data_IF_786795643351
#
_entry.id   IF_786795643351
#
_cell.length_a   1.000
_cell.length_b   1.000
_cell.length_c   1.000
_cell.angle_alpha   90.00
_cell.angle_beta   90.00
_cell.angle_gamma   90.00
#
_symmetry.space_group_name_H-M   'P 1'
#
loop_
_entity.id
_entity.type
_entity.pdbx_description
1 polymer ?
#
# COMPACT_ATOMS: atom_id res chain seq x y z
N UNK A 1 7.90 -4.82 -4.58
CA UNK A 1 8.22 -3.83 -3.70
C UNK A 1 7.63 -4.36 -1.78
N UNK A 2 8.50 -4.07 -1.93
CA UNK A 2 8.94 -5.06 -0.11
C UNK A 2 7.73 -4.48 0.79
N UNK A 3 6.74 -5.17 1.69
CA UNK A 3 5.64 -4.94 1.89
C UNK A 3 6.20 -4.54 4.30
N UNK A 4 6.63 -4.22 4.36
CA UNK A 4 6.91 -4.40 6.00
C UNK A 4 6.02 -3.86 7.14
N UNK A 5 5.02 -3.20 6.92
CA UNK A 5 4.12 -2.39 7.77
C UNK A 5 2.98 -2.57 7.40
N UNK A 6 2.24 -2.59 8.09
CA UNK A 6 0.79 -2.42 8.03
C UNK A 6 0.05 -1.16 8.94
N UNK A 7 -0.09 -0.03 8.76
CA UNK A 7 -0.93 0.91 9.23
C UNK A 7 -2.12 0.00 10.66
N UNK A 8 -2.34 0.22 11.52
CA UNK A 8 -3.12 -0.09 12.09
C UNK A 8 -4.98 0.66 12.94
N UNK A 9 -5.75 0.56 13.18
CA UNK A 9 -6.00 1.79 13.81
C UNK A 9 -6.18 2.70 14.95
N UNK A 10 -4.96 1.45 15.77
CA UNK A 10 -4.38 2.55 17.22
C UNK A 10 -4.16 4.03 16.87
N UNK A 11 -3.85 4.68 17.62
CA UNK A 11 -3.09 5.91 18.02
C UNK A 11 -2.56 5.71 18.93
N UNK A 12 -1.43 6.38 18.34
CA UNK A 12 0.35 6.15 19.67
C UNK A 12 1.08 7.35 18.82
N UNK A 13 1.60 8.28 19.84
CA UNK A 13 2.64 9.14 19.23
C UNK A 13 3.68 8.70 18.63
N UNK A 14 4.20 9.32 17.54
CA UNK A 14 5.05 9.08 16.44
C UNK A 14 4.78 7.69 15.54
N UNK A 15 3.42 7.18 15.50
CA UNK A 15 3.20 6.41 15.07
C UNK A 15 2.18 6.65 13.68
N UNK A 16 2.06 6.67 12.90
CA UNK A 16 0.66 6.86 11.67
C UNK A 16 -0.49 5.32 11.85
N UNK A 17 -1.78 6.30 11.79
CA UNK A 17 -2.77 5.29 11.75
C UNK A 17 -3.35 5.43 10.54
N UNK A 18 -4.37 4.44 10.11
CA UNK A 18 -5.81 4.05 9.13
C UNK A 18 -6.32 5.37 9.28
N UNK A 19 -7.08 5.92 10.95
CA UNK A 19 -7.31 6.78 10.96
C UNK A 19 -7.17 7.98 10.43
N UNK A 20 -5.95 8.71 10.28
CA UNK A 20 -5.05 9.59 9.53
C UNK A 20 -5.25 9.91 8.25
N UNK A 21 -5.66 8.33 7.31
CA UNK A 21 -6.11 8.72 6.17
C UNK A 21 -6.52 10.24 5.29
N UNK A 22 -7.70 10.45 5.95
CA UNK A 22 -8.14 11.52 5.62
C UNK A 22 -7.24 12.97 5.17
N UNK A 23 -6.64 12.89 6.54
CA UNK A 23 -5.36 14.02 6.49
C UNK A 23 -4.32 13.59 5.90
N UNK A 24 -3.80 12.84 5.18
CA UNK A 24 -2.74 12.53 4.49
C UNK A 24 -3.24 12.24 3.08
N UNK A 25 -4.26 11.90 2.66
CA UNK A 25 -5.14 12.14 1.32
C UNK A 25 -5.26 13.28 0.97
N UNK A 26 -5.88 14.77 1.86
CA UNK A 26 -5.59 15.94 1.38
C UNK A 26 -4.20 16.04 1.17
N UNK A 27 -3.48 16.07 2.33
CA UNK A 27 -1.73 16.37 2.60
C UNK A 27 -0.66 16.30 1.44
N UNK A 28 -1.12 14.99 1.02
CA UNK A 28 -0.54 14.51 -0.50
C UNK A 28 -1.25 14.66 -1.50
N UNK A 29 -2.51 15.31 -1.78
CA UNK A 29 -2.86 15.40 -3.07
C UNK A 29 -3.27 14.14 -3.49
N UNK A 30 -3.80 12.98 -2.49
CA UNK A 30 -4.23 11.82 -2.91
C UNK A 30 -6.06 11.57 -3.94
N UNK A 31 -5.91 10.47 -4.61
CA UNK A 31 -7.29 10.41 -4.98
C UNK A 31 -8.10 10.07 -3.93
N UNK A 32 -9.71 10.06 -4.02
CA UNK A 32 -10.28 9.63 -3.04
C UNK A 32 -11.50 9.17 -3.32
N UNK A 33 -12.36 8.26 -2.63
CA UNK A 33 -12.01 7.84 -1.35
C UNK A 33 -10.52 6.59 -1.06
N UNK A 34 -9.82 6.90 -0.63
CA UNK A 34 -8.81 5.80 -0.15
C UNK A 34 -8.93 5.30 1.81
N UNK A 35 -8.99 4.38 1.98
CA UNK A 35 -7.85 3.91 3.27
C UNK A 35 -6.02 3.36 2.97
N UNK A 36 -5.16 4.27 3.82
CA UNK A 36 -3.69 3.74 3.84
C UNK A 36 -3.47 3.05 4.47
N UNK A 37 -3.05 1.59 3.61
CA UNK A 37 -2.50 0.60 4.28
C UNK A 37 -0.80 0.76 4.77
N UNK A 38 -0.04 1.36 4.04
CA UNK A 38 1.31 1.63 4.14
C UNK A 38 1.89 2.76 3.44
N UNK A 39 2.75 3.13 3.67
CA UNK A 39 3.94 4.53 3.48
C UNK A 39 4.60 4.54 3.65
N UNK A 40 5.84 4.81 3.17
CA UNK A 40 7.22 5.31 3.01
C UNK A 40 7.53 6.20 2.10
N UNK A 41 8.35 7.52 2.44
CA UNK A 41 9.16 8.42 1.58
C UNK A 41 7.54 9.14 0.41
N UNK A 42 7.86 8.69 -0.84
CA UNK A 42 7.10 8.98 -1.45
C UNK A 42 5.94 7.90 -2.16
N UNK A 43 5.92 7.13 -1.74
CA UNK A 43 5.40 5.83 -2.33
C UNK A 43 4.22 5.03 -1.02
N UNK A 44 3.13 5.06 -1.29
CA UNK A 44 2.11 4.49 -0.41
C UNK A 44 1.18 3.29 -1.60
N UNK A 45 0.88 2.12 -0.53
CA UNK A 45 -0.60 1.58 -0.61
C UNK A 45 -1.52 1.68 -0.04
N UNK A 46 -2.95 1.86 -0.76
CA UNK A 46 -3.75 2.09 -0.17
C UNK A 46 -5.33 1.31 -0.96
N UNK A 47 -6.31 1.00 0.24
CA UNK A 47 -7.53 0.66 -0.38
C UNK A 47 -8.33 1.46 -1.05
N UNK A 48 -8.25 1.20 -2.67
CA UNK A 48 -8.92 2.28 -3.50
C UNK A 48 -10.84 2.28 -3.49
N UNK A 49 -11.63 2.71 -3.12
CA UNK A 49 -12.99 2.63 -3.04
C UNK A 49 -13.26 3.20 -4.37
N UNK A 50 -12.54 4.20 -5.00
CA UNK A 50 -12.96 4.99 -5.91
C UNK A 50 -13.99 4.33 -7.59
N UNK A 51 -13.99 2.81 -7.60
CA UNK A 51 -14.50 2.07 -8.98
C UNK A 51 -15.75 1.58 -7.44
N UNK A 52 -15.51 0.77 -6.67
CA UNK A 52 -16.76 -0.16 -5.88
C UNK A 52 -17.38 0.86 -5.10
N UNK A 53 -17.02 1.95 -4.59
CA UNK A 53 -18.00 2.78 -3.45
C UNK A 53 -17.51 2.13 -2.26
N UNK A 54 -18.54 2.81 -1.09
CA UNK A 54 -17.94 2.81 0.21
C UNK A 54 -18.45 1.46 0.70
N UNK A 55 -19.21 1.03 0.33
CA UNK A 55 -20.10 -0.48 0.64
C UNK A 55 -19.26 -1.92 -0.35
N UNK A 56 -18.78 -1.51 -1.17
CA UNK A 56 -17.89 -2.12 -1.91
C UNK A 56 -16.45 -2.83 -1.66
N UNK A 57 -16.17 -4.05 -2.27
CA UNK A 57 -14.71 -4.50 -2.23
C UNK A 57 -13.46 -3.54 -2.53
N UNK A 58 -13.04 -3.33 -1.92
CA UNK A 58 -12.30 -1.81 -2.66
C UNK A 58 -10.50 -2.81 -3.62
N UNK A 59 -9.96 -2.24 -4.32
CA UNK A 59 -8.76 -2.84 -5.33
C UNK A 59 -7.53 -2.24 -4.08
N UNK A 60 -6.61 -3.04 -4.31
CA UNK A 60 -5.09 -2.24 -3.46
C UNK A 60 -4.02 -1.33 -4.84
N UNK A 61 -3.83 -0.53 -4.35
CA UNK A 61 -3.82 0.47 -5.72
C UNK A 61 -1.96 0.64 -4.65
N UNK A 62 -1.13 0.69 -5.39
CA UNK A 62 0.19 1.39 -4.98
C UNK A 62 0.18 3.02 -5.81
N UNK A 63 0.79 3.61 -4.72
CA UNK A 63 0.32 5.08 -5.06
C UNK A 63 1.94 5.73 -5.13
N UNK A 64 2.57 6.71 -6.26
CA UNK A 64 4.19 7.44 -6.16
C UNK A 64 3.44 8.96 -6.50
N UNK A 65 3.47 9.52 -5.67
CA UNK A 65 3.07 11.30 -5.39
C UNK A 65 3.60 12.37 -6.04
N UNK A 66 5.19 11.84 -6.26
CA UNK A 66 5.66 12.81 -6.94
C UNK A 66 5.53 12.47 -8.70
N UNK A 67 5.78 11.70 -9.14
CA UNK A 67 5.44 10.87 -10.36
C UNK A 67 4.08 10.91 -10.82
N UNK A 68 2.97 11.35 -9.90
CA UNK A 68 1.49 11.19 -10.36
C UNK A 68 1.12 9.26 -10.53
N UNK A 69 1.71 8.41 -10.28
CA UNK A 69 1.87 7.04 -10.69
C UNK A 69 0.95 6.02 -10.10
N UNK A 70 0.34 5.52 -10.35
CA UNK A 70 -0.90 4.29 -9.46
C UNK A 70 -0.79 2.82 -10.71
N UNK A 71 -0.48 2.44 -9.66
CA UNK A 71 0.13 0.91 -10.06
C UNK A 71 -1.25 0.04 -9.12
N UNK A 72 -2.44 -0.91 -9.64
CA UNK A 72 -2.88 -1.86 -9.25
C UNK A 72 -2.38 -3.08 -8.83
N UNK A 73 -2.39 -3.31 -7.52
CA UNK A 73 -1.51 -4.69 -6.77
C UNK A 73 -2.60 -5.71 -7.28
N UNK A 74 -3.85 -5.33 -6.87
CA UNK A 74 -5.01 -6.56 -6.69
C UNK A 74 -5.83 -6.16 -6.50
N UNK A 75 -6.84 -6.52 -7.18
CA UNK A 75 -8.44 -6.45 -7.74
C UNK A 75 -9.26 -6.36 -5.91
N UNK A 76 -9.27 -7.08 -5.05
CA UNK A 76 -9.17 -7.39 -3.25
C UNK A 76 -8.19 -6.83 -2.90
N UNK A 77 -8.98 -6.95 -1.54
CA UNK A 77 -7.94 -7.02 -0.29
C UNK A 77 -7.52 -8.32 -0.02
N UNK A 78 -8.14 -9.87 0.01
CA UNK A 78 -7.64 -10.94 0.37
C UNK A 78 -6.69 -11.29 -0.64
N UNK A 79 -7.03 -11.33 -1.88
CA UNK A 79 -6.19 -11.56 -3.31
C UNK A 79 -4.95 -10.92 -2.64
N UNK A 80 -4.78 -9.40 -2.35
CA UNK A 80 -3.37 -8.73 -1.66
C UNK A 80 -2.92 -9.79 -0.88
N UNK A 81 -3.61 -10.12 0.25
CA UNK A 81 -3.11 -10.64 1.61
C UNK A 81 -2.52 -12.18 1.13
N UNK A 82 -3.22 -12.81 0.09
CA UNK A 82 -2.87 -14.48 0.36
C UNK A 82 -1.86 -14.41 -0.85
N UNK A 83 -1.29 -13.04 -1.66
CA UNK A 83 -0.30 -13.30 -2.49
C UNK A 83 1.23 -12.65 -1.61
N UNK A 84 1.07 -11.96 -0.41
CA UNK A 84 2.09 -11.58 0.46
C UNK A 84 3.45 -12.79 0.57
N UNK A 85 3.93 -12.86 0.05
CA UNK A 85 5.01 -13.96 0.28
C UNK A 85 6.56 -12.77 0.89
N UNK A 86 7.59 -13.85 1.78
CA UNK A 86 8.83 -13.12 2.41
C UNK A 86 9.66 -13.13 0.89
N UNK A 87 10.01 -11.58 1.40
CA UNK A 87 10.88 -10.53 0.41
C UNK A 87 12.42 -11.37 0.10
N UNK A 88 12.64 -12.48 1.20
CA UNK A 88 13.94 -12.95 0.96
C UNK A 88 13.56 -13.84 -0.36
N UNK A 89 12.21 -14.19 -0.87
CA UNK A 89 12.76 -14.80 -2.29
C UNK A 89 13.50 -14.28 -3.51
N UNK A 90 13.24 -12.83 -3.03
CA UNK A 90 13.35 -11.59 -4.36
C UNK A 90 15.30 -11.17 -4.50
N UNK A 91 15.98 -12.01 -4.01
CA UNK A 91 17.47 -11.85 -3.46
C UNK A 91 17.25 -10.69 -2.92
N UNK A 92 18.48 -10.39 -2.18
CA UNK A 92 18.83 -8.89 -1.10
C UNK A 92 19.46 -7.07 -2.18
N UNK A 93 19.16 -7.97 -3.81
CA UNK A 93 19.32 -7.15 -4.96
C UNK A 93 21.20 -7.42 -4.98
N UNK A 94 21.95 -7.84 -4.12
CA UNK A 94 23.31 -8.06 -4.41
C UNK A 94 23.42 -8.71 -5.72
N UNK A 95 24.32 -8.06 -6.59
CA UNK A 95 24.90 -8.64 -7.64
C UNK A 95 25.47 -10.06 -7.93
N UNK A 96 24.48 -11.28 -7.85
CA UNK A 96 25.35 -12.56 -7.80
C UNK A 96 24.57 -13.79 -7.24
N UNK A 97 23.42 -13.62 -6.91
CA UNK A 97 22.71 -15.27 -6.59
C UNK A 97 21.64 -15.53 -7.79
N UNK A 98 21.57 -16.60 -8.32
CA UNK A 98 20.63 -17.00 -9.36
C UNK A 98 19.81 -17.63 -8.04
N UNK A 99 18.39 -17.49 -8.58
CA UNK A 99 17.38 -17.56 -8.25
C UNK A 99 17.08 -19.89 -8.20
N UNK A 100 16.63 -20.29 -6.86
CA UNK A 100 16.73 -21.14 -6.84
C UNK A 100 15.20 -22.05 -8.09
N UNK A 101 15.60 -23.17 -8.77
CA UNK A 101 14.69 -23.86 -10.02
C UNK A 101 13.48 -23.93 -8.96
#
# INVERSE_FOLDING_TARGET
MPFGDLMGIGRRDGMTSLLDTPYLVEEWGLPAPLVLLSGDGHCRIGLDYRTCGRDGEPSVTWFETDLDTELALADDFRSFVEGLTSGSKYGDGSPGEPLPA
#
